data_IF_892858465135
#
_entry.id   IF_892858465135
#
_cell.length_a   1.000
_cell.length_b   1.000
_cell.length_c   1.000
_cell.angle_alpha   90.00
_cell.angle_beta   90.00
_cell.angle_gamma   90.00
#
_symmetry.space_group_name_H-M   'P 1'
#
loop_
_entity.id
_entity.type
_entity.pdbx_description
1 polymer ?
#
# COMPACT_ATOMS: atom_id res chain seq x y z
N UNK A 1 -24.11 -10.49 -13.05
CA UNK A 1 -23.26 -9.98 -11.66
C UNK A 1 -21.92 -8.90 -11.53
N UNK A 2 -21.74 -8.08 -11.06
CA UNK A 2 -20.37 -7.05 -11.59
C UNK A 2 -19.59 -7.60 -10.41
N UNK A 3 -18.73 -8.24 -10.27
CA UNK A 3 -17.83 -8.64 -9.12
C UNK A 3 -17.29 -7.45 -8.42
N UNK A 4 -17.42 -7.68 -7.58
CA UNK A 4 -17.50 -6.52 -6.18
C UNK A 4 -16.05 -6.46 -6.33
N UNK A 5 -15.44 -5.68 -6.61
CA UNK A 5 -14.08 -5.16 -6.72
C UNK A 5 -13.18 -5.51 -5.01
N UNK A 6 -13.37 -6.40 -4.20
CA UNK A 6 -12.89 -7.00 -3.19
C UNK A 6 -11.09 -5.80 -3.44
N UNK A 7 -10.69 -5.36 -1.99
CA UNK A 7 -10.03 -3.84 -2.22
C UNK A 7 -8.99 -4.44 -0.91
N UNK A 8 -7.78 -5.31 -1.39
CA UNK A 8 -6.71 -5.22 -0.30
C UNK A 8 -5.84 -4.33 -0.24
N UNK A 9 -4.80 -4.22 1.13
CA UNK A 9 -3.58 -3.11 1.11
C UNK A 9 -2.96 -3.89 0.21
N UNK A 10 -2.07 -3.35 -0.48
CA UNK A 10 -0.76 -3.48 -1.05
C UNK A 10 0.70 -2.94 -0.28
N UNK A 11 1.40 -3.95 0.97
CA UNK A 11 1.99 -3.53 1.17
C UNK A 11 3.95 -3.39 0.67
N UNK A 12 4.22 -1.81 0.54
CA UNK A 12 5.54 -1.90 -0.27
C UNK A 12 6.74 -1.98 0.37
N UNK A 13 6.70 -1.11 1.68
CA UNK A 13 7.76 -1.58 2.85
C UNK A 13 7.40 -0.97 3.98
N UNK A 14 8.23 -1.01 4.64
CA UNK A 14 8.55 -0.65 6.45
C UNK A 14 9.49 0.12 6.83
N UNK A 15 9.02 1.38 7.54
CA UNK A 15 9.87 2.72 7.58
C UNK A 15 9.42 2.67 9.22
N UNK A 16 10.97 2.80 9.39
CA UNK A 16 11.34 3.18 10.89
C UNK A 16 11.59 4.86 11.62
N UNK A 17 10.55 5.31 12.21
CA UNK A 17 10.70 6.76 11.79
C UNK A 17 10.21 6.86 13.21
N UNK A 18 10.37 8.13 13.74
CA UNK A 18 9.82 9.16 15.29
C UNK A 18 8.54 9.58 15.14
N UNK A 19 8.30 9.50 13.85
CA UNK A 19 7.12 10.66 13.37
C UNK A 19 6.79 9.87 11.94
N UNK A 20 5.28 10.78 11.34
CA UNK A 20 5.08 10.39 10.12
C UNK A 20 6.07 10.95 9.49
N UNK A 21 6.69 9.73 8.23
CA UNK A 21 7.40 9.90 7.34
C UNK A 21 6.62 10.92 6.77
N UNK A 22 7.32 11.33 5.68
CA UNK A 22 6.92 12.40 3.89
C UNK A 22 6.97 10.91 3.01
N UNK A 23 5.93 11.47 2.01
CA UNK A 23 5.76 10.40 0.66
C UNK A 23 6.19 11.66 -0.03
N UNK A 24 6.58 12.79 -0.21
CA UNK A 24 6.77 13.75 -1.02
C UNK A 24 8.09 13.19 -2.00
N UNK A 25 7.96 12.81 -3.07
CA UNK A 25 8.37 12.82 -3.92
C UNK A 25 8.66 11.25 -4.06
N UNK A 26 7.88 10.53 -3.37
CA UNK A 26 7.95 8.90 -3.05
C UNK A 26 7.46 8.58 -4.92
N UNK A 27 7.57 7.19 -5.55
CA UNK A 27 7.54 6.74 -6.57
C UNK A 27 6.08 7.11 -6.59
N UNK A 28 5.50 6.65 -7.56
CA UNK A 28 3.80 5.67 -7.83
C UNK A 28 3.90 4.51 -7.82
N UNK A 29 2.61 4.25 -6.93
CA UNK A 29 2.26 2.78 -6.53
C UNK A 29 2.13 2.13 -7.82
N UNK A 30 2.34 0.90 -7.15
CA UNK A 30 1.67 -0.30 -8.66
C UNK A 30 0.71 0.53 -9.36
N UNK A 31 0.69 -0.24 -10.87
CA UNK A 31 -0.91 0.27 -11.82
C UNK A 31 -1.65 -0.60 -11.14
N UNK A 32 -2.94 0.24 -11.09
CA UNK A 32 -4.15 0.24 -10.66
C UNK A 32 -4.37 0.28 -9.56
N UNK A 33 -3.09 0.44 -8.58
CA UNK A 33 -3.43 1.06 -6.98
C UNK A 33 -3.89 2.66 -6.86
N UNK A 34 -4.38 2.87 -5.68
CA UNK A 34 -4.25 3.90 -5.38
C UNK A 34 -3.18 4.76 -4.72
N UNK A 35 -3.17 6.10 -4.17
CA UNK A 35 -1.73 6.59 -3.29
C UNK A 35 -1.29 6.15 -2.49
N UNK A 36 -0.31 6.35 -2.30
CA UNK A 36 0.07 5.63 -1.53
C UNK A 36 -0.39 6.07 0.03
N UNK A 37 -0.32 5.98 0.64
CA UNK A 37 -0.99 6.08 2.05
C UNK A 37 0.37 5.52 3.11
N UNK A 38 0.22 5.87 4.66
CA UNK A 38 0.94 5.97 5.50
C UNK A 38 0.35 5.13 6.64
N UNK A 39 0.45 3.92 7.33
CA UNK A 39 -0.32 3.21 8.11
C UNK A 39 0.71 2.92 9.55
N UNK A 40 0.19 3.43 10.20
CA UNK A 40 1.16 3.16 11.89
C UNK A 40 1.16 1.66 12.05
N UNK A 41 2.21 1.13 12.48
CA UNK A 41 2.41 -0.39 13.27
C UNK A 41 3.15 -0.82 14.22
N UNK A 42 3.16 0.73 14.85
CA UNK A 42 3.52 0.38 16.48
C UNK A 42 3.82 2.36 17.00
N UNK A 43 4.41 2.38 17.94
CA UNK A 43 5.40 3.78 18.50
C UNK A 43 6.57 4.45 17.39
N UNK A 44 7.01 3.74 16.66
CA UNK A 44 8.24 4.44 15.62
C UNK A 44 8.25 3.56 14.23
N UNK A 45 7.17 2.34 14.07
CA UNK A 45 7.42 1.73 12.90
C UNK A 45 6.07 2.23 11.72
N UNK A 46 5.84 2.18 10.42
CA UNK A 46 5.38 2.86 9.20
C UNK A 46 5.30 2.05 8.01
N UNK A 47 4.13 1.75 8.12
CA UNK A 47 3.79 1.06 6.72
C UNK A 47 3.52 1.84 5.21
N UNK A 48 4.49 1.98 4.43
CA UNK A 48 4.16 1.94 2.91
C UNK A 48 3.18 1.28 2.72
N UNK A 49 1.86 1.49 2.08
CA UNK A 49 0.91 1.01 1.36
C UNK A 49 0.10 2.06 0.65
N UNK A 50 -0.99 0.52 -0.84
CA UNK A 50 -1.94 1.08 -1.26
C UNK A 50 -2.88 0.57 -1.18
N UNK A 51 -4.43 1.15 -1.49
CA UNK A 51 -5.25 -0.05 -1.89
C UNK A 51 -5.02 -0.32 -3.11
N UNK A 52 -5.29 -1.82 -3.30
CA UNK A 52 -5.05 -2.80 -4.59
C UNK A 52 -6.53 -3.62 -4.72
N UNK A 53 -6.66 -3.89 -6.12
CA UNK A 53 -7.54 -4.33 -6.50
C UNK A 53 -7.24 -5.93 -6.33
N UNK A 54 -7.57 -6.29 -5.42
CA UNK A 54 -7.24 -8.16 -5.18
C UNK A 54 -7.63 -8.97 -5.72
N UNK A 55 -8.52 -8.76 -7.23
CA UNK A 55 -8.72 -9.48 -8.15
C UNK A 55 -7.25 -9.10 -9.15
N UNK A 56 -6.22 -8.54 -8.96
CA UNK A 56 -5.08 -8.13 -9.80
C UNK A 56 -3.77 -8.82 -9.42
N UNK A 57 -4.16 -8.81 -8.33
CA UNK A 57 -3.25 -9.85 -6.95
C UNK A 57 -3.26 -11.19 -6.65
N UNK A 58 -3.04 -12.30 -7.68
CA UNK A 58 -2.45 -13.56 -7.26
C UNK A 58 -1.33 -14.15 -6.95
N UNK A 59 -1.51 -15.91 -6.55
CA UNK A 59 -0.15 -15.87 -6.15
C UNK A 59 0.88 -16.42 -7.38
N UNK A 60 0.18 -15.98 -8.79
CA UNK A 60 1.14 -16.05 -9.91
C UNK A 60 2.21 -14.49 -10.05
N UNK A 61 3.67 -15.11 -10.43
CA UNK A 61 4.18 -14.37 -10.13
C UNK A 61 3.81 -12.29 -11.52
N UNK A 62 3.91 -11.34 -10.99
CA UNK A 62 3.59 -10.35 -11.54
C UNK A 62 4.24 -9.61 -12.46
#
# INVERSE_FOLDING_TARGET
MKPTRETATCLYCLVQADGRPSLAGAPRGLPGTGPLRLLPAGDTLWLVAADAPLTLYGSEPI
#
